data_IF_307282900226
#
_entry.id   IF_307282900226
#
_cell.length_a   1.000
_cell.length_b   1.000
_cell.length_c   1.000
_cell.angle_alpha   90.00
_cell.angle_beta   90.00
_cell.angle_gamma   90.00
#
_symmetry.space_group_name_H-M   'P 1'
#
loop_
_entity.id
_entity.type
_entity.pdbx_description
1 polymer ?
#
# COMPACT_ATOMS: atom_id res chain seq x y z
N UNK A 1 -15.50 -7.37 26.43
CA UNK A 1 -16.19 -7.26 25.07
C UNK A 1 -15.72 -7.81 24.18
N UNK A 2 -16.54 -8.97 23.47
CA UNK A 2 -15.94 -10.07 22.45
C UNK A 2 -15.64 -9.39 21.18
N UNK A 3 -14.57 -9.32 21.08
CA UNK A 3 -13.96 -8.59 19.77
C UNK A 3 -14.43 -9.68 18.68
N UNK A 4 -14.90 -8.97 17.65
CA UNK A 4 -15.53 -9.84 16.46
C UNK A 4 -14.22 -9.31 15.88
N UNK A 5 -13.81 -10.19 15.11
CA UNK A 5 -12.81 -9.78 13.90
C UNK A 5 -13.14 -10.33 12.28
N UNK A 6 -12.62 -9.15 11.43
CA UNK A 6 -12.41 -10.55 9.81
C UNK A 6 -10.96 -9.86 9.43
N UNK A 7 -11.02 -11.39 9.20
CA UNK A 7 -8.95 -11.34 8.58
C UNK A 7 -9.14 -11.63 7.36
N UNK A 8 -8.26 -10.39 6.71
CA UNK A 8 -7.80 -10.98 5.31
C UNK A 8 -6.96 -10.86 5.16
N UNK A 9 -5.90 -11.69 4.20
CA UNK A 9 -4.52 -11.92 3.24
C UNK A 9 -4.83 -12.26 1.74
N UNK A 10 -4.29 -11.51 1.51
CA UNK A 10 -3.43 -11.64 -0.01
C UNK A 10 -3.00 -13.12 -0.05
N UNK A 11 -3.55 -13.87 -1.42
CA UNK A 11 -2.92 -15.24 -1.27
C UNK A 11 -1.42 -15.51 -1.61
N UNK A 12 -0.75 -15.17 -0.72
CA UNK A 12 0.92 -15.23 -0.29
C UNK A 12 1.75 -15.80 0.82
N UNK A 13 2.18 -17.01 0.83
CA UNK A 13 2.55 -17.50 2.35
C UNK A 13 2.75 -16.60 2.87
N UNK A 14 4.16 -15.60 2.77
CA UNK A 14 4.53 -14.58 4.15
C UNK A 14 3.34 -13.68 5.03
N UNK A 15 2.03 -13.74 4.17
CA UNK A 15 1.34 -12.49 4.61
C UNK A 15 0.08 -13.45 5.68
N UNK A 16 0.08 -14.30 5.12
CA UNK A 16 -1.02 -15.44 5.81
C UNK A 16 -0.06 -15.52 7.35
N UNK A 17 1.48 -16.21 6.46
CA UNK A 17 1.90 -16.71 8.04
C UNK A 17 1.81 -15.38 9.13
N UNK A 18 2.74 -14.55 8.62
CA UNK A 18 1.97 -12.73 9.39
C UNK A 18 1.20 -12.63 9.86
N UNK A 19 -0.09 -12.79 9.37
CA UNK A 19 -1.38 -12.58 10.15
C UNK A 19 -1.51 -13.54 11.12
N UNK A 20 -0.98 -15.05 10.82
CA UNK A 20 -1.51 -15.68 12.29
C UNK A 20 -0.47 -15.56 13.52
N UNK A 21 0.93 -15.14 12.69
CA UNK A 21 1.40 -14.70 14.19
C UNK A 21 0.99 -13.25 15.04
N UNK A 22 0.13 -12.48 14.18
CA UNK A 22 -0.55 -11.53 14.66
C UNK A 22 -1.67 -11.53 15.59
N UNK A 23 -2.21 -12.48 15.12
CA UNK A 23 -3.46 -13.03 15.85
C UNK A 23 -2.79 -14.25 16.78
N UNK A 24 -1.99 -14.24 16.90
CA UNK A 24 -1.26 -15.50 18.07
C UNK A 24 -1.03 -14.46 19.17
N UNK A 25 -0.61 -13.21 19.00
CA UNK A 25 -0.17 -12.63 19.91
C UNK A 25 -1.41 -11.73 20.25
N UNK A 26 -2.06 -11.72 19.85
CA UNK A 26 -3.31 -10.72 19.91
C UNK A 26 -4.04 -11.50 21.09
N UNK A 27 -4.30 -12.43 21.23
CA UNK A 27 -5.33 -13.60 22.04
C UNK A 27 -4.21 -14.32 22.37
N UNK A 28 -3.01 -14.04 23.43
CA UNK A 28 -2.04 -15.33 24.23
C UNK A 28 -1.96 -16.86 24.00
N UNK A 29 -2.43 -16.85 22.40
CA UNK A 29 -2.88 -18.50 22.00
C UNK A 29 -3.95 -18.98 22.96
N UNK A 30 -4.94 -17.80 24.00
CA UNK A 30 -5.62 -18.62 24.89
C UNK A 30 -7.31 -19.17 24.34
N UNK A 31 -7.46 -18.44 22.83
CA UNK A 31 -8.33 -18.74 21.58
C UNK A 31 -8.88 -20.14 21.52
N UNK A 32 -10.11 -20.71 22.23
CA UNK A 32 -9.91 -22.24 21.43
C UNK A 32 -11.01 -22.19 20.03
N UNK A 33 -11.27 -21.17 19.48
CA UNK A 33 -11.92 -21.04 18.08
C UNK A 33 -10.71 -20.71 17.23
N UNK A 34 -11.15 -21.51 16.11
CA UNK A 34 -10.37 -21.26 14.64
C UNK A 34 -10.32 -20.00 14.15
N UNK A 35 -9.44 -19.29 14.19
CA UNK A 35 -8.89 -18.35 13.07
C UNK A 35 -9.22 -18.25 11.48
N UNK A 36 -10.39 -17.65 10.95
CA UNK A 36 -10.84 -17.99 9.44
C UNK A 36 -9.97 -16.45 8.69
N UNK A 37 -9.17 -17.33 7.49
CA UNK A 37 -8.62 -16.12 7.21
C UNK A 37 -9.39 -16.07 5.19
N UNK A 38 -9.70 -15.27 4.88
CA UNK A 38 -9.97 -14.96 3.62
C UNK A 38 -9.14 -14.21 2.68
N UNK A 39 -8.94 -15.08 1.73
CA UNK A 39 -8.27 -14.56 0.55
C UNK A 39 -8.69 -14.57 -0.82
N UNK A 40 -8.50 -13.64 -1.46
CA UNK A 40 -8.92 -13.66 -3.36
C UNK A 40 -7.82 -14.97 -3.85
N UNK A 41 -8.07 -15.52 -5.14
CA UNK A 41 -6.94 -15.77 -5.98
C UNK A 41 -6.28 -14.75 -6.28
N UNK A 42 -5.24 -15.12 -7.14
CA UNK A 42 -4.55 -13.75 -7.35
C UNK A 42 -4.95 -12.82 -8.90
N UNK A 43 -5.57 -13.89 -9.01
CA UNK A 43 -6.29 -13.36 -10.51
C UNK A 43 -7.35 -11.71 -10.30
N UNK A 44 -7.45 -12.21 -9.30
CA UNK A 44 -9.06 -10.77 -8.81
C UNK A 44 -8.52 -10.47 -7.54
N UNK A 45 -7.15 -10.31 -6.75
CA UNK A 45 -6.56 -9.66 -6.13
C UNK A 45 -6.10 -8.42 -6.15
N UNK A 46 -6.77 -7.18 -5.10
CA UNK A 46 -6.36 -5.90 -5.25
C UNK A 46 -6.28 -5.19 -3.87
N UNK A 47 -5.71 -5.84 -3.25
CA UNK A 47 -5.14 -5.67 -2.38
C UNK A 47 -3.54 -4.91 -2.37
N UNK A 48 -2.89 -5.14 -3.61
CA UNK A 48 -1.77 -5.10 -4.34
C UNK A 48 -2.41 -4.11 -5.92
N UNK A 49 -0.95 -3.43 -6.45
CA UNK A 49 -1.18 -2.98 -7.90
C UNK A 49 -0.72 -4.53 -8.39
N UNK A 50 -1.91 -4.69 -9.24
CA UNK A 50 -1.78 -6.41 -9.56
C UNK A 50 -1.16 -6.11 -11.02
N UNK A 51 0.18 -6.12 -11.25
CA UNK A 51 0.71 -6.15 -12.08
C UNK A 51 0.45 -7.19 -13.28
N UNK A 52 0.79 -8.33 -12.12
CA UNK A 52 0.32 -9.51 -13.15
C UNK A 52 -1.01 -9.93 -13.89
N UNK A 53 -2.06 -9.89 -13.33
CA UNK A 53 -3.14 -10.16 -14.03
C UNK A 53 -3.97 -8.80 -14.18
N UNK A 54 -3.51 -7.60 -13.75
CA UNK A 54 -4.82 -6.27 -14.08
C UNK A 54 -3.58 -6.00 -15.52
N UNK A 55 -4.50 -6.59 -17.29
CA UNK A 55 -3.52 -6.21 -18.43
C UNK A 55 -3.44 -4.46 -18.47
N UNK A 56 -4.53 -3.17 -17.54
CA UNK A 56 -4.40 -2.28 -17.97
C UNK A 56 -2.94 -2.10 -17.10
N UNK A 57 -3.09 -2.01 -16.40
CA UNK A 57 -1.76 -2.25 -15.04
C UNK A 57 -0.51 -2.36 -15.38
N UNK A 58 -0.52 -3.52 -15.63
CA UNK A 58 0.64 -3.88 -16.56
C UNK A 58 1.46 -2.92 -17.82
N UNK A 59 0.09 -2.39 -18.39
CA UNK A 59 0.92 -1.47 -19.70
C UNK A 59 1.26 -0.15 -19.15
N UNK A 60 0.78 0.02 -18.33
CA UNK A 60 1.04 1.71 -17.57
C UNK A 60 2.13 1.15 -16.69
N UNK A 61 2.80 0.64 -15.78
CA UNK A 61 3.75 -0.06 -15.20
C UNK A 61 4.96 -0.49 -16.13
N UNK A 62 4.47 -1.10 -17.77
CA UNK A 62 5.85 -1.27 -18.46
C UNK A 62 5.89 -0.11 -19.05
N UNK A 63 5.19 1.06 -19.82
CA UNK A 63 5.31 2.05 -20.03
C UNK A 63 6.28 3.27 -19.02
N UNK A 64 6.10 3.11 -18.02
CA UNK A 64 6.91 3.33 -16.96
C UNK A 64 8.62 2.93 -16.97
N UNK A 65 8.44 1.35 -16.82
CA UNK A 65 9.77 1.06 -16.50
C UNK A 65 10.62 1.30 -18.15
N UNK A 66 10.21 1.41 -19.55
CA UNK A 66 10.81 1.86 -20.22
C UNK A 66 11.17 3.31 -20.74
N UNK A 67 10.62 4.14 -20.05
CA UNK A 67 10.54 5.46 -19.60
C UNK A 67 11.58 5.99 -18.58
N UNK A 68 11.38 5.31 -17.60
CA UNK A 68 12.34 5.43 -16.52
C UNK A 68 13.73 5.89 -16.09
N UNK A 69 14.73 5.19 -17.10
CA UNK A 69 15.72 5.92 -17.14
C UNK A 69 15.84 7.12 -18.41
N UNK A 70 15.06 7.72 -19.38
CA UNK A 70 15.41 8.59 -19.53
C UNK A 70 15.19 9.88 -18.95
N UNK A 71 14.41 9.68 -17.59
CA UNK A 71 13.90 10.80 -16.64
C UNK A 71 15.29 11.07 -16.13
N UNK A 72 16.12 12.19 -16.28
CA UNK A 72 16.81 12.85 -15.56
C UNK A 72 17.09 12.59 -14.52
N UNK A 73 16.26 12.66 -13.06
CA UNK A 73 16.73 12.90 -12.00
C UNK A 73 16.84 10.89 -11.57
N UNK A 74 16.40 10.34 -12.65
CA UNK A 74 16.13 8.72 -12.14
C UNK A 74 17.73 8.57 -13.04
N UNK A 75 17.91 8.86 -14.08
CA UNK A 75 19.48 8.58 -14.65
C UNK A 75 20.54 9.08 -14.10
N UNK A 76 20.62 10.38 -13.31
CA UNK A 76 21.56 11.22 -12.42
C UNK A 76 21.49 10.47 -11.22
N UNK A 77 20.73 10.26 -10.42
CA UNK A 77 20.74 9.02 -9.06
C UNK A 77 21.36 7.87 -9.49
N UNK A 78 21.05 7.18 -10.32
CA UNK A 78 21.56 6.09 -10.65
C UNK A 78 23.06 5.79 -10.87
N UNK A 79 23.50 6.96 -11.50
CA UNK A 79 25.33 7.19 -11.81
C UNK A 79 26.10 7.72 -10.84
N UNK A 80 25.12 8.60 -9.62
CA UNK A 80 25.48 8.86 -8.49
C UNK A 80 25.63 7.03 -7.40
N UNK A 81 24.43 6.43 -7.50
CA UNK A 81 24.79 5.80 -6.72
C UNK A 81 25.52 4.35 -6.95
N UNK A 82 25.93 3.85 -8.50
CA UNK A 82 26.68 3.39 -8.73
C UNK A 82 28.52 3.55 -9.13
N UNK A 83 28.99 5.08 -8.56
CA UNK A 83 29.89 5.34 -8.20
C UNK A 83 30.11 4.92 -6.58
N UNK A 84 28.66 5.34 -6.09
CA UNK A 84 29.09 4.98 -4.34
C UNK A 84 29.64 3.38 -3.92
N UNK A 85 28.76 2.50 -5.17
CA UNK A 85 28.77 0.82 -4.95
C UNK A 85 30.58 0.56 -5.62
N UNK A 86 31.02 1.52 -5.74
CA UNK A 86 32.00 0.93 -6.90
C UNK A 86 32.14 0.37 -8.39
N UNK A 87 30.78 0.37 -8.68
CA UNK A 87 29.96 -0.75 -9.74
C UNK A 87 30.00 0.45 -11.22
N UNK A 88 30.84 0.01 -12.15
CA UNK A 88 29.79 0.91 -13.75
C UNK A 88 28.15 0.95 -13.62
N UNK A 89 27.64 1.30 -14.29
CA UNK A 89 26.44 2.17 -14.69
C UNK A 89 25.34 0.89 -15.22
N UNK A 90 26.07 -0.23 -16.05
CA UNK A 90 25.78 -0.81 -16.58
C UNK A 90 25.68 -2.32 -16.19
N UNK A 91 26.60 -2.77 -14.85
CA UNK A 91 26.26 -3.37 -14.47
C UNK A 91 25.65 -2.87 -13.07
N UNK A 92 24.59 -1.98 -12.74
CA UNK A 92 23.66 -2.15 -11.97
C UNK A 92 22.80 -2.90 -11.67
N UNK A 93 21.98 -2.99 -11.37
CA UNK A 93 20.80 -4.15 -11.19
C UNK A 93 19.57 -3.39 -10.99
N UNK A 94 18.61 -3.92 -10.93
CA UNK A 94 17.17 -3.03 -10.68
C UNK A 94 17.08 -2.36 -9.50
N UNK A 95 16.98 -1.35 -9.47
CA UNK A 95 17.01 -0.36 -7.88
C UNK A 95 16.01 -1.45 -6.60
N UNK A 96 15.38 -1.34 -7.32
CA UNK A 96 14.16 -2.17 -6.35
C UNK A 96 14.50 -3.68 -5.73
N UNK A 97 15.51 -4.59 -6.66
CA UNK A 97 16.24 -5.81 -6.38
C UNK A 97 17.10 -5.77 -5.64
N UNK A 98 18.29 -4.60 -5.59
CA UNK A 98 19.28 -3.74 -5.24
C UNK A 98 18.51 -3.66 -3.58
N UNK A 99 17.67 -3.14 -3.48
CA UNK A 99 17.17 -2.66 -2.37
C UNK A 99 16.15 -3.84 -1.36
N UNK A 100 15.78 -4.47 -2.25
CA UNK A 100 15.14 -5.94 -1.40
C UNK A 100 16.37 -6.75 -0.70
N UNK A 101 17.37 -7.25 -1.86
CA UNK A 101 18.57 -7.95 -1.25
C UNK A 101 19.37 -7.26 0.26
N UNK A 102 19.61 -5.95 -0.07
CA UNK A 102 20.58 -5.34 1.21
C UNK A 102 19.79 -4.44 2.11
N UNK A 103 18.59 -4.68 1.99
CA UNK A 103 17.53 -5.01 2.97
C UNK A 103 17.17 -5.77 3.87
N UNK A 104 17.18 -6.99 2.86
CA UNK A 104 16.45 -8.58 3.86
C UNK A 104 18.10 -8.50 4.38
N UNK A 105 19.67 -8.50 4.01
CA UNK A 105 20.81 -8.91 4.51
C UNK A 105 20.92 -7.80 5.74
N UNK A 106 20.77 -7.00 5.76
CA UNK A 106 20.97 -6.30 7.30
C UNK A 106 19.69 -6.13 8.01
N UNK A 107 18.37 -6.57 7.75
CA UNK A 107 17.39 -7.14 8.72
C UNK A 107 17.45 -8.79 9.34
N UNK A 108 18.43 -9.41 8.74
CA UNK A 108 19.09 -10.59 8.81
C UNK A 108 20.28 -10.44 9.99
N UNK A 109 20.56 -9.39 10.34
CA UNK A 109 22.32 -9.62 11.19
C UNK A 109 23.14 -9.78 10.01
N UNK A 110 23.10 -9.63 8.62
CA UNK A 110 24.40 -9.93 8.02
C UNK A 110 24.97 -8.66 7.76
N UNK A 111 26.21 -8.82 7.83
CA UNK A 111 27.53 -7.39 7.82
C UNK A 111 27.81 -6.93 5.89
N UNK A 112 27.26 -5.73 5.78
CA UNK A 112 26.84 -5.45 4.65
C UNK A 112 28.64 -5.52 4.37
N UNK A 113 28.66 -4.45 3.01
CA UNK A 113 30.34 -4.21 2.48
C UNK A 113 30.05 -3.15 2.73
N UNK A 114 30.95 -2.62 3.10
CA UNK A 114 31.22 -0.47 3.48
C UNK A 114 30.50 0.33 2.73
N UNK A 115 30.62 0.07 1.18
CA UNK A 115 30.24 0.39 0.28
C UNK A 115 28.31 0.43 0.13
N UNK A 116 28.03 -0.58 0.67
CA UNK A 116 26.46 -0.90 0.99
C UNK A 116 26.61 -0.35 2.20
N UNK A 117 26.94 -0.34 2.96
CA UNK A 117 26.76 0.61 4.26
C UNK A 117 26.57 1.69 3.87
N UNK A 118 27.33 2.54 3.55
CA UNK A 118 27.57 4.17 3.31
C UNK A 118 26.86 4.28 2.42
N UNK A 119 26.13 3.74 1.74
CA UNK A 119 25.30 3.69 0.07
C UNK A 119 23.83 3.22 0.83
N UNK A 120 23.31 2.46 2.22
CA UNK A 120 22.32 2.19 2.40
C UNK A 120 20.57 3.68 2.35
N UNK A 121 20.81 4.75 3.15
CA UNK A 121 19.86 5.43 2.91
C UNK A 121 19.81 5.68 1.26
N UNK A 122 20.83 6.39 0.18
CA UNK A 122 20.31 6.17 -1.24
C UNK A 122 20.11 5.33 -1.50
N UNK A 123 20.06 4.44 -1.77
CA UNK A 123 19.24 2.87 -2.27
C UNK A 123 17.96 3.26 -1.41
N UNK A 124 17.77 2.90 -0.30
CA UNK A 124 16.34 2.80 0.12
C UNK A 124 15.45 4.14 -0.39
N UNK A 125 16.17 5.07 -0.78
CA UNK A 125 15.52 6.50 -1.06
C UNK A 125 15.46 6.52 -2.56
N UNK A 126 16.12 5.77 -3.39
CA UNK A 126 16.05 5.46 -4.89
C UNK A 126 15.06 4.10 -4.79
N UNK A 127 15.04 3.64 -4.34
CA UNK A 127 13.76 2.71 -4.02
C UNK A 127 12.46 3.31 -4.89
N UNK A 128 12.48 4.01 -3.13
CA UNK A 128 11.47 4.86 -2.93
C UNK A 128 10.79 5.60 -4.22
N UNK A 129 11.59 6.06 -4.66
CA UNK A 129 11.22 7.15 -5.68
C UNK A 129 11.09 6.40 -7.22
N UNK A 130 11.87 5.11 -6.88
CA UNK A 130 11.26 4.46 -8.51
C UNK A 130 10.09 3.72 -7.72
N UNK A 131 9.57 3.29 -7.21
CA UNK A 131 8.60 2.44 -6.43
C UNK A 131 7.29 3.95 -6.80
N UNK A 132 7.41 4.81 -6.55
CA UNK A 132 6.08 5.87 -6.76
C UNK A 132 6.26 6.36 -8.14
N UNK A 133 7.10 6.31 -9.11
CA UNK A 133 7.42 6.36 -10.16
C UNK A 133 6.58 5.09 -11.42
N UNK A 134 7.08 3.93 -10.98
CA UNK A 134 6.23 2.95 -11.50
C UNK A 134 5.34 2.52 -11.77
N UNK A 135 4.28 2.64 -10.15
CA UNK A 135 3.32 2.34 -9.85
C UNK A 135 2.15 3.43 -9.39
N UNK A 136 2.78 4.28 -8.79
CA UNK A 136 1.79 5.46 -8.37
C UNK A 136 1.76 6.44 -9.00
N UNK A 137 2.70 7.55 -9.87
CA UNK A 137 2.78 8.55 -10.67
C UNK A 137 3.43 8.97 -12.33
N UNK A 138 3.19 7.63 -12.77
CA UNK A 138 3.58 7.60 -14.29
C UNK A 138 2.13 8.27 -14.78
N UNK A 139 0.63 7.31 -14.05
CA UNK A 139 -0.77 7.84 -14.99
C UNK A 139 -1.06 8.28 -13.59
N UNK A 140 -2.24 9.31 -13.73
CA UNK A 140 -3.33 9.52 -12.24
C UNK A 140 -4.24 8.16 -12.12
N UNK A 141 -4.52 7.36 -13.12
CA UNK A 141 -5.25 6.54 -12.84
C UNK A 141 -4.27 5.03 -12.35
N UNK A 142 -3.26 4.85 -11.97
CA UNK A 142 -2.72 3.83 -11.54
C UNK A 142 -2.96 4.00 -10.22
N UNK A 143 -3.13 5.15 -9.49
CA UNK A 143 -3.65 5.05 -7.86
C UNK A 143 -5.13 4.39 -7.90
N UNK A 144 -5.95 4.83 -8.80
CA UNK A 144 -7.26 4.24 -9.07
C UNK A 144 -7.37 2.93 -9.02
N UNK A 145 -6.52 2.37 -9.76
CA UNK A 145 -6.40 0.92 -10.31
C UNK A 145 -5.35 0.31 -8.53
N UNK A 146 -4.81 0.97 -7.68
CA UNK A 146 -4.08 0.19 -6.80
C UNK A 146 -4.77 0.16 -5.77
N UNK A 147 -5.94 1.03 -5.58
CA UNK A 147 -6.54 0.85 -3.90
C UNK A 147 -8.06 1.19 -4.34
N UNK A 148 -8.75 1.56 -5.27
CA UNK A 148 -9.68 1.95 -5.69
C UNK A 148 -10.95 0.97 -4.80
N UNK A 149 -10.72 -0.59 -4.65
CA UNK A 149 -11.62 -1.46 -4.34
C UNK A 149 -11.22 -1.09 -2.73
N UNK A 150 -9.64 -1.20 -2.35
CA UNK A 150 -9.91 -0.98 -1.02
C UNK A 150 -10.66 0.42 -0.37
N UNK A 151 -10.29 1.27 -0.91
CA UNK A 151 -11.19 2.07 -0.41
C UNK A 151 -12.65 2.08 -0.54
N UNK A 152 -13.19 1.46 -1.59
CA UNK A 152 -14.84 1.08 -2.09
C UNK A 152 -15.11 0.00 -0.06
N UNK A 153 -14.25 -1.02 -0.15
CA UNK A 153 -14.33 -2.01 1.06
C UNK A 153 -14.02 -1.18 2.72
N UNK A 154 -13.00 0.07 2.84
CA UNK A 154 -13.25 0.46 3.81
C UNK A 154 -14.40 1.39 4.08
N UNK A 155 -14.93 2.16 2.70
CA UNK A 155 -16.33 2.91 3.13
C UNK A 155 -17.29 2.08 3.38
N UNK A 156 -17.34 0.78 2.69
CA UNK A 156 -18.47 -0.05 2.77
C UNK A 156 -18.59 -0.85 4.38
N UNK A 157 -17.31 -1.12 4.91
CA UNK A 157 -17.12 -1.13 6.25
C UNK A 157 -17.91 -0.19 7.35
N UNK A 158 -17.70 0.89 7.16
CA UNK A 158 -17.66 2.37 8.05
C UNK A 158 -19.40 2.11 7.69
N UNK A 159 -20.02 2.73 6.49
CA UNK A 159 -21.21 2.76 6.47
C UNK A 159 -22.05 1.48 6.84
N UNK A 160 -22.01 0.01 6.62
CA UNK A 160 -22.38 -1.08 7.58
C UNK A 160 -22.31 -0.80 8.75
N UNK A 161 -21.35 -0.64 9.70
CA UNK A 161 -20.76 -0.33 10.68
C UNK A 161 -22.33 0.95 11.82
N UNK A 162 -22.05 2.62 10.75
CA UNK A 162 -23.20 3.53 11.14
C UNK A 162 -24.56 2.59 11.01
N UNK A 163 -24.93 2.25 9.96
CA UNK A 163 -26.20 1.46 9.83
C UNK A 163 -26.51 0.57 10.92
N UNK A 164 -25.76 0.18 11.84
CA UNK A 164 -26.40 -0.55 13.11
C UNK A 164 -26.79 -2.48 12.62
N UNK A 165 -25.98 -2.75 11.45
CA UNK A 165 -25.76 -4.16 11.18
C UNK A 165 -24.12 -4.57 12.12
N UNK A 166 -24.64 -5.93 12.02
CA UNK A 166 -23.77 -6.57 12.81
C UNK A 166 -22.53 -6.71 11.83
N UNK A 167 -21.85 -5.76 11.99
CA UNK A 167 -20.39 -5.59 12.10
C UNK A 167 -19.47 -5.91 12.77
N UNK A 168 -17.89 -6.71 12.11
CA UNK A 168 -16.84 -6.53 12.51
C UNK A 168 -16.21 -5.42 13.34
N UNK A 169 -16.05 -5.61 14.34
CA UNK A 169 -15.58 -4.58 15.16
C UNK A 169 -13.97 -4.07 14.95
N UNK A 170 -13.25 -5.04 14.03
CA UNK A 170 -11.91 -5.06 13.62
C UNK A 170 -11.91 -5.42 12.24
N UNK A 171 -11.13 -5.18 11.39
CA UNK A 171 -10.34 -5.77 10.04
C UNK A 171 -9.66 -5.57 10.36
N UNK A 172 -8.63 -7.10 9.92
CA UNK A 172 -7.27 -6.72 9.68
C UNK A 172 -6.82 -7.57 8.54
N UNK A 173 -5.97 -6.70 7.98
CA UNK A 173 -5.63 -7.28 5.94
C UNK A 173 -4.18 -7.05 6.21
N UNK A 174 -3.37 -8.65 6.06
CA UNK A 174 -2.38 -8.95 5.84
C UNK A 174 -1.86 -8.43 4.59
N UNK A 175 -1.11 -7.47 4.00
CA UNK A 175 -0.89 -7.31 2.90
C UNK A 175 0.57 -6.58 2.59
N UNK A 176 1.18 -6.18 1.34
CA UNK A 176 2.42 -5.74 1.15
C UNK A 176 2.58 -3.90 1.43
N UNK A 177 3.74 -4.15 1.46
CA UNK A 177 4.49 -2.09 1.34
C UNK A 177 4.02 -1.70 -0.15
N UNK A 178 3.83 -1.83 -0.80
CA UNK A 178 3.40 -1.05 -1.86
C UNK A 178 1.38 -1.38 -1.96
N UNK A 179 0.93 -1.75 -0.92
CA UNK A 179 -0.49 -1.17 0.03
C UNK A 179 -0.25 0.08 0.62
N UNK A 180 0.56 -0.08 1.59
CA UNK A 180 0.56 1.14 2.17
C UNK A 180 1.25 2.13 1.43
N UNK A 181 1.89 1.97 0.96
CA UNK A 181 2.12 3.10 -0.23
C UNK A 181 1.00 3.59 -1.14
N UNK A 182 0.47 2.69 -1.44
CA UNK A 182 -0.56 3.35 -2.01
C UNK A 182 -1.67 4.05 -1.25
N UNK A 183 -2.19 3.34 -0.28
CA UNK A 183 -3.27 3.85 0.40
C UNK A 183 -2.72 4.88 1.19
N UNK A 184 -2.12 5.38 1.48
CA UNK A 184 -0.75 6.69 1.61
C UNK A 184 -0.39 7.84 0.67
N UNK A 185 -0.48 7.26 -0.82
CA UNK A 185 -0.53 8.14 -1.64
C UNK A 185 -1.98 8.61 -2.26
N UNK A 186 -2.60 7.78 -2.12
CA UNK A 186 -4.28 7.96 -2.51
C UNK A 186 -4.47 9.23 -1.56
N UNK A 187 -4.25 9.20 0.03
CA UNK A 187 -4.66 9.93 0.82
C UNK A 187 -3.77 11.34 0.97
N UNK A 188 -2.42 11.50 0.25
CA UNK A 188 -2.05 12.57 0.42
C UNK A 188 -1.14 12.40 1.44
N UNK A 189 -0.56 11.51 2.03
CA UNK A 189 0.11 11.58 3.22
C UNK A 189 1.50 10.82 3.52
N UNK A 190 1.73 10.02 2.18
CA UNK A 190 2.45 9.53 1.62
C UNK A 190 4.13 10.30 2.39
N UNK A 191 5.35 10.15 3.08
CA UNK A 191 6.23 10.95 2.94
C UNK A 191 7.33 10.57 2.23
N UNK A 192 7.18 9.70 1.71
CA UNK A 192 8.56 9.05 0.11
C UNK A 192 9.85 8.10 0.69
N UNK A 193 8.83 7.58 1.90
CA UNK A 193 10.03 6.74 2.82
C UNK A 193 8.73 5.18 2.57
N UNK A 194 10.22 4.19 2.26
CA UNK A 194 9.56 2.72 2.04
C UNK A 194 9.46 2.42 3.07
N UNK A 195 7.75 1.85 3.49
CA UNK A 195 7.51 0.98 4.66
C UNK A 195 7.99 0.30 4.78
N UNK A 196 8.74 -0.41 6.80
CA UNK A 196 9.64 -1.30 7.30
C UNK A 196 9.04 -2.57 7.43
N UNK A 197 9.30 -3.97 7.30
CA UNK A 197 8.85 -4.41 7.90
C UNK A 197 7.72 -4.55 8.95
N UNK A 198 6.47 -5.16 9.02
CA UNK A 198 5.53 -5.12 10.10
C UNK A 198 4.78 -3.05 10.52
N UNK A 199 5.33 -3.05 9.50
CA UNK A 199 4.78 -1.66 9.42
C UNK A 199 3.36 -1.91 9.42
N UNK A 200 2.37 -1.28 9.97
CA UNK A 200 0.79 -1.28 9.31
C UNK A 200 0.36 0.80 9.56
N UNK A 201 -0.63 0.40 8.80
CA UNK A 201 -1.50 1.70 8.60
C UNK A 201 -3.04 1.47 9.09
N UNK A 202 -3.70 2.20 10.26
CA UNK A 202 -4.89 2.18 10.49
C UNK A 202 -5.60 2.63 10.44
N UNK A 203 -7.65 2.91 9.73
CA UNK A 203 -8.54 3.72 9.79
C UNK A 203 -9.45 3.61 10.58
N UNK A 204 -9.13 4.22 11.62
CA UNK A 204 -10.44 4.22 12.97
C UNK A 204 -11.96 5.16 13.19
N UNK A 205 -12.39 4.19 12.79
CA UNK A 205 -13.85 5.29 13.33
C UNK A 205 -14.38 5.28 14.38
N UNK A 206 -14.28 6.89 14.62
CA UNK A 206 -14.66 7.50 16.08
C UNK A 206 -16.06 8.36 15.92
N UNK A 207 -16.92 7.89 16.73
CA UNK A 207 -18.44 8.09 17.80
C UNK A 207 -17.91 9.78 18.68
N UNK A 208 -17.81 10.67 18.35
CA UNK A 208 -17.54 11.96 19.06
C UNK A 208 -18.88 12.48 19.46
N UNK A 209 -19.11 13.18 20.67
CA UNK A 209 -20.38 14.10 20.93
C UNK A 209 -21.50 13.53 19.71
N UNK A 210 -21.97 12.75 19.05
CA UNK A 210 -23.12 12.03 18.31
C UNK A 210 -22.52 11.96 16.89
N UNK A 211 -21.31 12.81 16.56
CA UNK A 211 -20.33 13.17 15.27
C UNK A 211 -19.64 11.96 15.31
N UNK A 212 -19.22 11.15 13.55
CA UNK A 212 -18.39 10.33 12.92
C UNK A 212 -17.42 11.29 12.68
N UNK A 213 -15.87 10.52 13.21
CA UNK A 213 -15.07 11.29 12.87
C UNK A 213 -14.07 9.87 12.14
N UNK A 214 -12.63 10.44 11.21
CA UNK A 214 -12.05 8.86 11.27
C UNK A 214 -10.76 9.86 11.19
N UNK A 215 -9.80 8.78 11.63
CA UNK A 215 -8.25 9.15 12.68
C UNK A 215 -7.68 8.02 11.66
N UNK A 216 -6.34 8.74 11.09
CA UNK A 216 -5.38 7.73 10.60
C UNK A 216 -3.97 7.52 11.65
N UNK A 217 -3.43 6.04 11.42
CA UNK A 217 -2.85 6.11 12.09
C UNK A 217 -1.29 4.84 11.97
N UNK A 218 -0.40 5.51 11.81
CA UNK A 218 0.76 4.65 10.91
C UNK A 218 1.56 4.42 12.20
N UNK A 219 2.26 3.48 11.65
CA UNK A 219 3.23 2.41 13.00
C UNK A 219 3.00 3.62 14.18
N UNK A 220 1.56 3.50 15.06
CA UNK A 220 1.49 4.10 16.49
C UNK A 220 1.37 5.61 16.46
N UNK A 221 1.91 6.37 14.96
CA UNK A 221 1.59 7.80 14.98
C UNK A 221 0.92 8.22 14.00
N UNK A 222 -0.36 9.40 14.57
CA UNK A 222 -0.86 10.03 13.91
C UNK A 222 -1.08 10.73 13.41
N UNK A 223 -1.32 10.10 11.77
CA UNK A 223 -1.55 11.24 10.34
C UNK A 223 -2.24 12.33 10.40
N UNK A 224 -1.66 13.35 10.50
CA UNK A 224 -2.22 14.87 10.09
C UNK A 224 -2.10 14.95 8.45
N UNK A 225 -3.35 14.91 8.24
CA UNK A 225 -3.61 15.25 6.25
C UNK A 225 -3.30 16.83 6.24
N UNK A 226 -2.80 17.26 4.99
CA UNK A 226 -2.45 18.72 4.70
C UNK A 226 -3.68 19.40 4.78
N UNK A 227 -4.62 19.10 4.30
CA UNK A 227 -5.61 19.56 4.41
C UNK A 227 -6.42 20.36 5.68
N UNK A 228 -6.59 19.57 6.65
CA UNK A 228 -7.24 19.64 7.39
C UNK A 228 -6.51 20.19 8.60
N UNK A 229 -5.05 19.36 8.94
CA UNK A 229 -4.09 19.53 9.96
C UNK A 229 -4.65 18.75 11.62
N UNK A 230 -5.98 18.77 11.19
CA UNK A 230 -6.73 17.95 12.83
C UNK A 230 -6.38 16.16 12.10
N UNK A 231 -6.07 15.44 13.59
CA UNK A 231 -6.36 14.61 13.68
C UNK A 231 -7.33 13.22 13.43
N UNK A 232 -8.48 14.16 13.74
CA UNK A 232 -9.52 13.52 13.19
C UNK A 232 -10.43 14.32 12.52
N UNK A 233 -10.64 13.32 11.33
CA UNK A 233 -11.37 13.51 9.57
C UNK A 233 -12.97 13.60 10.27
N UNK A 234 -13.65 14.68 10.00
CA UNK A 234 -15.12 14.61 9.90
C UNK A 234 -15.42 13.57 8.73
N UNK A 235 -16.42 12.54 9.19
CA UNK A 235 -16.52 11.20 8.07
C UNK A 235 -17.08 12.23 6.52
N UNK A 236 -17.56 12.97 6.73
CA UNK A 236 -18.10 13.85 5.22
C UNK A 236 -16.83 14.22 4.88
N UNK A 237 -15.99 14.28 5.13
CA UNK A 237 -14.59 14.98 4.37
C UNK A 237 -13.85 13.56 4.08
N UNK A 238 -13.69 13.05 4.84
CA UNK A 238 -12.92 11.63 4.75
C UNK A 238 -13.58 10.94 3.00
N UNK A 239 -14.96 10.90 3.08
CA UNK A 239 -16.21 10.34 2.01
C UNK A 239 -15.34 11.02 1.00
N UNK A 240 -14.98 12.58 1.08
CA UNK A 240 -14.83 13.36 -0.01
C UNK A 240 -13.65 13.41 -0.44
N UNK A 241 -12.75 12.71 0.20
CA UNK A 241 -11.29 12.58 0.00
C UNK A 241 -11.25 11.18 -0.67
N UNK A 242 -11.84 10.12 0.02
CA UNK A 242 -11.31 9.20 -0.75
C UNK A 242 -12.02 9.03 -1.86
N UNK A 243 -13.15 9.86 -2.42
CA UNK A 243 -14.12 9.16 -4.06
C UNK A 243 -13.39 9.60 -4.95
N UNK A 244 -12.16 10.32 -5.33
CA UNK A 244 -11.98 10.55 -6.71
C UNK A 244 -10.91 9.28 -6.96
N UNK A 245 -10.61 8.54 -5.94
CA UNK A 245 -10.13 7.41 -5.89
C UNK A 245 -10.66 5.76 -6.04
N UNK A 246 -11.89 6.22 -5.62
CA UNK A 246 -13.06 5.09 -5.46
C UNK A 246 -13.52 4.09 -7.12
N UNK A 247 -13.48 3.39 -7.02
CA UNK A 247 -13.97 2.79 -8.31
C UNK A 247 -15.78 2.13 -8.25
N UNK A 248 -15.87 2.25 -7.13
CA UNK A 248 -17.57 1.83 -7.33
C UNK A 248 -18.09 0.45 -7.15
N UNK A 249 -19.16 -0.14 -7.76
CA UNK A 249 -19.78 -1.01 -7.88
C UNK A 249 -19.55 -1.31 -9.16
N UNK A 250 -18.11 -1.70 -9.49
CA UNK A 250 -17.57 -2.22 -10.70
C UNK A 250 -17.04 -3.42 -10.80
N UNK A 251 -16.67 -4.38 -11.86
CA UNK A 251 -16.49 -5.11 -11.98
C UNK A 251 -14.47 -5.40 -12.13
N UNK A 252 -13.80 -5.97 -11.40
CA UNK A 252 -12.50 -5.47 -11.42
C UNK A 252 -11.63 -6.22 -12.69
N UNK A 253 -12.52 -7.49 -13.49
CA UNK A 253 -11.56 -8.04 -14.42
C UNK A 253 -12.23 -6.67 -15.67
N UNK A 254 -13.54 -6.32 -15.33
CA UNK A 254 -13.93 -5.57 -16.29
C UNK A 254 -13.03 -3.93 -16.17
N UNK A 255 -12.34 -3.41 -15.46
CA UNK A 255 -11.73 -2.17 -15.07
C UNK A 255 -9.98 -2.34 -15.54
N UNK A 256 -9.71 -3.81 -15.23
CA UNK A 256 -8.49 -4.41 -15.91
C UNK A 256 -8.64 -4.50 -17.49
N UNK A 257 -9.73 -5.31 -18.17
CA UNK A 257 -9.49 -4.99 -20.10
C UNK A 257 -9.43 -3.98 -20.57
N UNK A 258 -10.03 -3.09 -19.72
CA UNK A 258 -10.58 -1.91 -21.04
C UNK A 258 -9.33 -0.82 -20.99
N UNK A 259 -8.76 -0.63 -22.10
CA UNK A 259 -7.79 0.10 -22.44
C UNK A 259 -8.41 1.60 -23.02
N UNK A 260 -9.78 1.22 -22.92
CA UNK A 260 -11.06 2.58 -23.44
C UNK A 260 -11.54 3.29 -22.03
N UNK A 261 -11.28 4.87 -21.83
CA UNK A 261 -12.48 5.35 -21.05
C UNK A 261 -12.15 6.49 -21.69
N UNK A 262 -12.45 6.88 -22.84
CA UNK A 262 -13.87 7.89 -23.16
C UNK A 262 -15.22 7.54 -22.31
N UNK A 263 -15.73 8.19 -21.81
CA UNK A 263 -17.13 8.20 -21.13
C UNK A 263 -17.29 7.36 -20.10
N UNK A 264 -16.75 8.34 -18.93
CA UNK A 264 -17.68 8.58 -17.41
C UNK A 264 -17.42 10.05 -17.45
N UNK A 265 -18.45 10.59 -17.40
CA UNK A 265 -18.58 12.48 -16.98
C UNK A 265 -17.78 12.18 -15.49
N UNK A 266 -17.98 11.50 -14.81
CA UNK A 266 -16.99 11.25 -13.59
C UNK A 266 -15.92 11.30 -12.82
N UNK A 267 -14.75 10.88 -13.70
CA UNK A 267 -13.79 9.91 -13.89
C UNK A 267 -12.76 11.49 -14.31
#
# INVERSE_FOLDING_TARGET
MKINIRSYTTFVKRTMDSLRCVLAAMFDNDSSEVATFYSRPNEFEYYYPNIEYCLRYNNIYHDALRLENRIFRFGYNRRKLAKMLGKNVEEMPDILKLWEEVYYLKNHGFELPENYTLAYSSIKKMASDIVEFRYFEFKKLEIKLAIGFMLDDINNAINTHISGDQSPSLYLHSVHDTTIIAIMKGLDCYDGVWPEVSSYFAVELHNINTKWFVKFVYNDQPIHLKMTNDEFLPLHEFKSLIRKNQLGDVDFCKVCLTDNIQSHPNL
#
